data_IF_695179808672
#
_entry.id   IF_695179808672
#
_cell.length_a   1.000
_cell.length_b   1.000
_cell.length_c   1.000
_cell.angle_alpha   90.00
_cell.angle_beta   90.00
_cell.angle_gamma   90.00
#
_symmetry.space_group_name_H-M   'P 1'
#
loop_
_entity.id
_entity.type
_entity.pdbx_description
1 polymer ?
#
# COMPACT_ATOMS: atom_id res chain seq x y z
N UNK A 1 -62.33 15.66 -8.79
CA UNK A 1 -60.95 15.99 -8.35
C UNK A 1 -60.37 15.26 -7.62
N UNK A 2 -59.15 14.13 -7.91
CA UNK A 2 -57.57 13.52 -8.22
C UNK A 2 -57.06 13.74 -7.00
N UNK A 3 -57.36 13.03 -5.87
CA UNK A 3 -56.26 13.21 -4.75
C UNK A 3 -55.38 11.55 -4.76
N UNK A 4 -54.61 11.53 -5.81
CA UNK A 4 -53.78 9.93 -5.83
C UNK A 4 -52.57 9.91 -6.42
N UNK A 5 -51.96 11.19 -5.53
CA UNK A 5 -50.78 11.29 -6.41
C UNK A 5 -49.71 12.15 -4.84
N UNK A 6 -50.51 11.92 -3.84
CA UNK A 6 -49.06 12.19 -2.47
C UNK A 6 -48.72 11.00 -1.93
N UNK A 7 -48.99 10.17 -2.48
CA UNK A 7 -48.19 8.52 -2.10
C UNK A 7 -47.05 8.23 -3.35
N UNK A 8 -46.78 8.82 -3.96
CA UNK A 8 -45.60 8.82 -4.84
C UNK A 8 -44.67 10.28 -4.64
N UNK A 9 -44.80 10.79 -3.88
CA UNK A 9 -43.84 12.01 -3.74
C UNK A 9 -43.12 11.18 -2.58
N UNK A 10 -43.83 10.81 -1.51
CA UNK A 10 -42.81 9.94 -0.41
C UNK A 10 -41.80 9.25 -0.43
N UNK A 11 -41.93 8.27 -2.02
CA UNK A 11 -41.53 7.06 -1.98
C UNK A 11 -39.72 8.00 -2.83
N UNK A 12 -39.70 8.88 -3.79
CA UNK A 12 -38.91 9.58 -4.05
C UNK A 12 -37.82 10.37 -2.76
N UNK A 13 -38.85 10.49 -1.84
CA UNK A 13 -37.07 11.22 -0.67
C UNK A 13 -36.42 10.07 0.14
N UNK A 14 -36.50 8.88 0.15
CA UNK A 14 -35.51 8.21 0.81
C UNK A 14 -33.80 7.85 0.12
N UNK A 15 -33.95 8.50 -1.05
CA UNK A 15 -32.61 7.73 -2.31
C UNK A 15 -31.96 8.88 -2.45
N UNK A 16 -32.18 9.80 -1.63
CA UNK A 16 -30.77 10.88 -1.55
C UNK A 16 -29.43 10.91 -0.75
N UNK A 17 -29.14 9.79 -0.03
CA UNK A 17 -27.90 10.00 0.59
C UNK A 17 -27.34 8.97 0.55
N UNK A 18 -26.95 7.94 -0.48
CA UNK A 18 -25.88 7.37 -0.71
C UNK A 18 -24.56 8.15 -0.82
N UNK A 19 -23.66 8.15 0.35
CA UNK A 19 -22.82 8.75 0.73
C UNK A 19 -21.28 7.73 0.14
N UNK A 20 -20.95 7.86 -0.99
CA UNK A 20 -19.77 6.53 -1.58
C UNK A 20 -18.47 7.03 -0.50
N UNK A 21 -18.26 6.36 0.36
CA UNK A 21 -16.95 6.39 0.60
C UNK A 21 -15.33 6.34 -0.33
N UNK A 22 -15.29 7.65 -0.80
CA UNK A 22 -13.92 7.29 -1.52
C UNK A 22 -12.75 7.20 -0.75
N UNK A 23 -12.29 6.20 -1.44
CA UNK A 23 -11.02 5.65 -0.61
C UNK A 23 -10.07 6.65 -1.15
N UNK A 24 -9.42 7.50 -0.38
CA UNK A 24 -8.68 8.18 -0.54
C UNK A 24 -6.81 8.08 -0.23
N UNK A 25 -6.70 6.86 0.08
CA UNK A 25 -5.63 5.99 0.13
C UNK A 25 -4.90 5.75 -1.20
N UNK A 26 -3.75 5.42 -0.93
CA UNK A 26 -3.25 4.77 -2.52
C UNK A 26 -3.67 3.74 -2.65
N UNK A 27 -3.56 3.26 -3.63
CA UNK A 27 -4.10 2.07 -4.58
C UNK A 27 -3.01 0.80 -4.11
N UNK A 28 -3.41 -0.09 -4.26
CA UNK A 28 -2.87 -1.35 -3.77
C UNK A 28 -1.15 -1.60 -4.68
N UNK A 29 -1.24 -0.59 -5.64
CA UNK A 29 0.00 -1.09 -6.78
C UNK A 29 0.91 -0.14 -6.08
N UNK A 30 0.23 1.34 -5.65
CA UNK A 30 1.32 2.21 -5.04
C UNK A 30 2.04 1.73 -3.59
N UNK A 31 0.43 1.18 -3.14
CA UNK A 31 1.43 0.08 -1.87
C UNK A 31 2.79 -0.59 -1.94
N UNK A 32 2.49 -1.39 -2.92
CA UNK A 32 3.24 -2.21 -3.26
C UNK A 32 4.47 -1.94 -3.74
N UNK A 33 4.56 -0.29 -4.55
CA UNK A 33 5.75 0.18 -5.01
C UNK A 33 6.54 1.26 -3.40
N UNK A 34 5.53 1.45 -2.91
CA UNK A 34 6.09 2.14 -1.72
C UNK A 34 6.63 1.45 -0.81
N UNK A 35 6.34 -0.17 -0.42
CA UNK A 35 6.96 -0.67 0.54
C UNK A 35 8.46 -0.90 -0.37
N UNK A 36 8.26 -1.67 -1.85
CA UNK A 36 9.74 -1.69 -2.24
C UNK A 36 10.77 -0.72 -1.94
N UNK A 37 10.13 0.68 -2.01
CA UNK A 37 10.95 1.63 -2.21
C UNK A 37 11.90 1.53 -1.08
N UNK A 38 10.92 1.52 0.03
CA UNK A 38 11.53 1.85 1.29
C UNK A 38 12.65 1.02 1.49
N UNK A 39 11.77 -0.31 1.37
CA UNK A 39 12.74 -1.28 1.99
C UNK A 39 14.25 -1.54 1.26
N UNK A 40 14.40 -0.82 0.10
CA UNK A 40 15.39 -0.86 -0.97
C UNK A 40 16.24 0.34 -0.10
N UNK A 41 15.72 1.54 0.27
CA UNK A 41 16.62 2.46 0.66
C UNK A 41 16.95 2.24 2.01
N UNK A 42 16.56 0.78 2.65
CA UNK A 42 16.98 0.85 4.20
C UNK A 42 18.21 -0.74 3.84
N UNK A 43 18.07 -1.25 2.81
CA UNK A 43 19.26 -2.29 1.98
C UNK A 43 20.29 -1.22 1.86
N UNK A 44 20.17 -0.54 1.20
CA UNK A 44 21.30 0.48 0.33
C UNK A 44 22.24 1.31 1.65
N UNK A 45 21.24 1.61 2.86
CA UNK A 45 21.56 1.93 4.22
C UNK A 45 22.72 1.22 4.90
N UNK A 46 22.20 -0.38 4.87
CA UNK A 46 22.45 -1.68 5.47
C UNK A 46 24.17 -1.75 4.16
N UNK A 47 24.35 -1.43 2.98
CA UNK A 47 25.57 -2.18 2.27
C UNK A 47 26.09 -0.75 2.58
N UNK A 48 25.78 0.60 2.27
CA UNK A 48 26.74 1.35 2.62
C UNK A 48 27.36 1.25 4.41
N UNK A 49 26.31 0.53 5.43
CA UNK A 49 27.32 0.21 6.62
C UNK A 49 28.24 -0.24 7.11
N UNK A 50 28.09 -1.28 5.88
CA UNK A 50 28.70 -2.71 5.43
C UNK A 50 30.61 -2.05 4.82
N UNK A 51 30.32 -1.02 3.99
CA UNK A 51 31.02 -0.73 3.26
C UNK A 51 32.05 0.39 4.20
N UNK A 52 31.93 0.75 5.39
CA UNK A 52 32.22 1.45 5.87
C UNK A 52 33.24 0.31 7.29
N UNK A 53 34.62 1.10 8.30
CA UNK A 53 35.07 0.48 9.07
C UNK A 53 33.70 0.90 10.37
N UNK A 54 33.36 -0.37 10.59
CA UNK A 54 31.93 -0.21 11.94
C UNK A 54 32.66 -1.45 12.89
N UNK A 55 32.27 -1.02 14.39
CA UNK A 55 31.66 -2.13 15.41
C UNK A 55 31.03 -3.65 15.03
N UNK A 56 31.59 -4.54 15.56
CA UNK A 56 30.80 -5.61 15.06
C UNK A 56 29.08 -5.57 14.99
N UNK A 57 28.86 -5.47 15.86
CA UNK A 57 27.49 -5.57 16.79
C UNK A 57 26.66 -4.35 15.44
N UNK A 58 27.23 -3.81 14.73
CA UNK A 58 26.95 -2.46 14.10
C UNK A 58 26.71 -3.55 12.49
N UNK A 59 27.97 -4.35 11.67
CA UNK A 59 27.89 -4.98 10.92
C UNK A 59 26.76 -5.92 10.87
N UNK A 60 26.78 -6.73 11.79
CA UNK A 60 26.03 -7.74 12.46
C UNK A 60 24.45 -7.29 12.17
N UNK A 61 24.22 -6.07 12.52
CA UNK A 61 23.00 -5.32 12.53
C UNK A 61 22.48 -5.15 10.83
N UNK A 62 23.22 -4.47 9.81
CA UNK A 62 23.32 -4.21 8.98
C UNK A 62 22.96 -5.64 7.85
N UNK A 63 23.93 -6.22 8.55
CA UNK A 63 23.63 -7.26 7.71
C UNK A 63 22.35 -8.10 7.50
N UNK A 64 21.78 -8.20 9.10
CA UNK A 64 19.90 -8.01 9.09
C UNK A 64 18.57 -7.31 8.32
N UNK A 65 19.55 -5.97 8.69
CA UNK A 65 18.43 -5.10 7.75
C UNK A 65 18.44 -5.34 6.36
N UNK A 66 20.21 -5.96 5.43
CA UNK A 66 20.04 -6.26 4.11
C UNK A 66 19.33 -7.32 4.09
N UNK A 67 19.48 -8.47 4.60
CA UNK A 67 18.77 -9.50 4.69
C UNK A 67 17.09 -9.84 5.04
N UNK A 68 16.56 -9.44 5.79
CA UNK A 68 15.25 -8.85 5.70
C UNK A 68 14.47 -7.99 4.75
N UNK A 69 14.88 -7.10 4.61
CA UNK A 69 14.66 -6.16 4.14
C UNK A 69 14.49 -6.42 2.44
N UNK A 70 15.66 -7.15 1.67
CA UNK A 70 15.50 -8.47 0.98
C UNK A 70 14.22 -9.17 1.02
N UNK A 71 13.88 -9.96 2.23
CA UNK A 71 12.95 -10.75 1.93
C UNK A 71 11.68 -10.20 1.85
N UNK A 72 11.63 -9.11 2.55
CA UNK A 72 10.21 -8.76 2.37
C UNK A 72 10.32 -7.92 0.85
N UNK A 73 10.81 -7.84 0.37
CA UNK A 73 11.07 -7.16 -1.31
C UNK A 73 10.39 -8.43 -2.21
N UNK A 74 11.41 -9.73 -1.59
CA UNK A 74 10.59 -11.09 -2.90
C UNK A 74 9.39 -11.05 -2.30
N UNK A 75 8.79 -10.75 -0.87
CA UNK A 75 7.42 -11.58 -0.71
C UNK A 75 6.54 -10.52 -1.35
N UNK A 76 6.68 -9.22 -1.23
CA UNK A 76 5.73 -8.31 -1.76
C UNK A 76 5.53 -8.01 -3.67
N UNK A 77 6.94 -8.56 -3.94
CA UNK A 77 6.79 -9.20 -5.81
C UNK A 77 5.73 -10.34 -5.89
N UNK A 78 5.79 -11.38 -5.05
CA UNK A 78 5.69 -12.76 -4.96
C UNK A 78 3.55 -12.50 -4.72
N UNK A 79 3.49 -11.23 -4.06
CA UNK A 79 1.97 -11.24 -3.63
C UNK A 79 1.14 -9.98 -5.13
N UNK A 80 2.15 -9.50 -5.46
CA UNK A 80 1.50 -8.66 -6.90
C UNK A 80 1.22 -9.41 -7.81
N UNK A 81 1.98 -10.41 -8.23
CA UNK A 81 1.95 -11.48 -8.97
C UNK A 81 0.92 -12.37 -8.53
N UNK A 82 0.47 -13.01 -7.93
CA UNK A 82 -0.51 -13.86 -7.13
C UNK A 82 -1.42 -12.85 -7.28
N UNK A 83 -1.69 -11.85 -6.70
CA UNK A 83 -2.88 -10.81 -7.28
C UNK A 83 -3.01 -10.03 -7.96
N UNK A 84 -2.35 -10.10 -8.93
CA UNK A 84 -2.32 -9.95 -10.78
C UNK A 84 -2.57 -8.01 -10.57
N UNK A 85 -2.02 -7.56 -9.85
CA UNK A 85 -1.97 -6.36 -9.52
C UNK A 85 -0.38 -5.81 -10.54
N UNK A 86 -1.32 -4.81 -11.41
CA UNK A 86 -0.12 -3.65 -12.24
C UNK A 86 0.51 -3.58 -11.46
N UNK A 87 1.95 -2.99 -11.67
CA UNK A 87 2.85 -1.97 -10.87
C UNK A 87 2.56 -0.89 -11.83
N UNK A 88 2.71 -0.15 -10.54
CA UNK A 88 2.69 1.86 -10.94
C UNK A 88 3.79 2.30 -10.12
N UNK A 89 4.44 3.06 -10.69
CA UNK A 89 5.92 3.82 -10.58
C UNK A 89 5.56 4.29 -8.54
N UNK A 90 6.15 4.16 -7.92
CA UNK A 90 6.35 4.45 -6.85
C UNK A 90 7.32 5.95 -6.18
#
# INVERSE_FOLDING_TARGET
MKSTHIGWILLAALSGCASTAKNTGPADAQIAAIVVTANQVDVDAGELSTSTPRLKDVRSFANLMITDHNAVNRSATALVQKLNVQPEPG
#
